data_IF_907570428664
#
_entry.id   IF_907570428664
#
_cell.length_a   1.000
_cell.length_b   1.000
_cell.length_c   1.000
_cell.angle_alpha   90.00
_cell.angle_beta   90.00
_cell.angle_gamma   90.00
#
_symmetry.space_group_name_H-M   'P 1'
#
loop_
_entity.id
_entity.type
_entity.pdbx_description
1 polymer ?
#
# COMPACT_ATOMS: atom_id res chain seq x y z
N UNK A 1 7.32 9.92 -1.38
CA UNK A 1 6.12 9.83 -1.39
C UNK A 1 6.22 8.34 -1.36
N UNK A 2 5.51 7.68 -0.21
CA UNK A 2 5.34 6.37 -0.11
C UNK A 2 3.68 6.32 -0.62
N UNK A 3 3.76 5.09 -1.20
CA UNK A 3 2.28 4.65 -2.09
C UNK A 3 2.21 3.45 -1.58
N UNK A 4 0.73 3.27 -0.91
CA UNK A 4 -0.18 2.29 -0.85
C UNK A 4 -1.23 1.67 -1.17
N UNK A 5 -1.22 0.33 -2.06
CA UNK A 5 -2.30 0.25 -2.83
C UNK A 5 -3.01 -1.04 -2.32
N UNK A 6 -4.16 -1.30 -2.57
CA UNK A 6 -5.13 -2.35 -1.99
C UNK A 6 -6.23 -2.78 -3.20
N UNK A 7 -5.80 -4.15 -3.70
CA UNK A 7 -6.84 -4.33 -4.38
C UNK A 7 -7.90 -5.56 -3.89
N UNK A 8 -8.99 -5.12 -3.27
CA UNK A 8 -9.49 -6.63 -2.67
C UNK A 8 -10.97 -7.16 -3.37
N UNK A 9 -10.84 -8.10 -3.53
CA UNK A 9 -11.87 -8.59 -4.70
C UNK A 9 -11.68 -8.33 -6.05
N UNK A 10 -10.58 -7.69 -6.20
CA UNK A 10 -10.33 -7.27 -7.89
C UNK A 10 -9.59 -8.11 -8.72
N UNK A 11 -9.15 -9.13 -8.15
CA UNK A 11 -8.51 -10.29 -9.30
C UNK A 11 -9.09 -11.49 -9.04
N UNK A 12 -8.88 -12.55 -10.15
CA UNK A 12 -9.20 -13.72 -9.75
C UNK A 12 -8.33 -14.43 -8.85
N UNK A 13 -9.00 -15.16 -7.82
CA UNK A 13 -8.02 -16.32 -7.02
C UNK A 13 -6.88 -14.96 -6.02
N UNK A 14 -7.24 -14.07 -5.90
CA UNK A 14 -6.44 -12.69 -5.24
C UNK A 14 -7.45 -12.22 -4.30
N UNK A 15 -7.58 -12.48 -3.12
CA UNK A 15 -8.68 -12.08 -2.59
C UNK A 15 -8.37 -10.55 -1.69
N UNK A 16 -7.13 -10.74 -1.78
CA UNK A 16 -6.01 -9.63 -1.50
C UNK A 16 -4.99 -9.29 -2.18
N UNK A 17 -4.60 -7.85 -2.87
CA UNK A 17 -3.22 -7.81 -2.88
C UNK A 17 -2.94 -6.99 -2.10
N UNK A 18 -1.79 -6.71 -1.93
CA UNK A 18 -1.06 -5.12 -0.95
C UNK A 18 -0.02 -4.89 -1.34
N UNK A 19 0.17 -4.10 -2.08
CA UNK A 19 1.45 -3.30 -2.44
C UNK A 19 1.71 -1.89 -1.95
N UNK A 20 3.09 -2.20 -1.63
CA UNK A 20 3.68 -0.88 -0.75
C UNK A 20 5.08 -0.29 -1.36
N UNK A 21 4.97 0.73 -1.73
CA UNK A 21 6.31 1.65 -2.35
C UNK A 21 7.27 2.33 -1.02
N UNK A 22 7.88 2.02 -0.85
CA UNK A 22 8.78 2.60 0.19
C UNK A 22 9.83 3.73 -0.67
N UNK A 23 9.09 5.17 -0.62
CA UNK A 23 10.00 5.84 -1.11
C UNK A 23 10.66 6.74 0.29
N UNK A 24 12.40 6.84 -0.16
CA UNK A 24 12.54 7.08 0.61
C UNK A 24 14.31 7.63 0.29
N UNK A 25 15.44 7.76 0.92
CA UNK A 25 16.31 8.39 0.39
C UNK A 25 17.55 6.87 0.32
N UNK A 26 17.91 7.11 -1.10
CA UNK A 26 18.49 6.24 -1.83
C UNK A 26 20.20 5.80 -0.84
N UNK A 27 20.32 6.61 0.45
CA UNK A 27 21.66 6.07 0.89
C UNK A 27 21.01 5.31 2.20
N UNK A 28 19.64 5.17 2.31
CA UNK A 28 19.41 4.36 3.95
C UNK A 28 19.19 3.26 3.46
N UNK A 29 20.41 2.63 4.71
CA UNK A 29 20.19 1.20 4.24
C UNK A 29 19.19 0.31 4.53
N UNK A 30 19.27 -0.61 3.59
CA UNK A 30 18.06 -1.52 3.76
C UNK A 30 18.01 -3.00 3.08
N UNK A 31 17.75 -3.97 3.17
CA UNK A 31 17.19 -5.40 2.64
C UNK A 31 16.24 -5.54 1.99
N UNK A 32 16.30 -5.78 0.88
CA UNK A 32 15.22 -6.46 0.03
C UNK A 32 13.91 -7.39 0.92
N UNK A 33 13.11 -7.64 0.23
CA UNK A 33 11.56 -8.69 0.65
C UNK A 33 12.71 -10.16 0.60
N UNK A 34 12.84 -10.46 1.91
CA UNK A 34 13.19 -11.77 1.59
C UNK A 34 12.38 -12.45 3.16
N UNK A 35 12.56 -13.32 3.30
CA UNK A 35 12.26 -14.16 4.51
C UNK A 35 13.12 -13.59 5.94
N UNK A 36 12.52 -13.88 6.93
CA UNK A 36 13.63 -12.81 8.38
C UNK A 36 14.64 -13.85 8.72
N UNK A 37 16.06 -13.40 9.38
CA UNK A 37 16.49 -14.67 9.83
C UNK A 37 16.12 -15.13 10.99
N UNK A 38 15.74 -14.07 11.83
CA UNK A 38 15.17 -14.40 13.03
C UNK A 38 14.04 -15.32 13.14
N UNK A 39 12.67 -14.69 12.33
CA UNK A 39 11.94 -16.08 11.65
C UNK A 39 11.25 -16.22 10.11
N UNK A 40 11.56 -17.20 10.23
CA UNK A 40 11.51 -17.51 8.25
C UNK A 40 9.77 -17.70 7.97
N UNK A 41 8.66 -17.23 9.11
CA UNK A 41 7.55 -17.00 8.74
C UNK A 41 7.03 -16.18 8.19
N UNK A 42 7.95 -15.15 8.38
CA UNK A 42 7.81 -13.90 8.00
C UNK A 42 8.81 -13.09 7.08
N UNK A 43 7.86 -12.65 5.97
CA UNK A 43 8.50 -12.03 5.32
C UNK A 43 8.30 -10.73 4.71
N UNK A 44 9.38 -9.84 4.61
CA UNK A 44 9.45 -8.25 4.52
C UNK A 44 10.41 -8.12 3.91
N UNK A 45 10.88 -6.26 3.66
CA UNK A 45 12.17 -5.66 3.55
C UNK A 45 12.67 -5.51 4.96
N UNK A 46 13.65 -5.55 5.27
CA UNK A 46 14.65 -4.53 6.25
C UNK A 46 14.85 -3.47 6.46
N UNK A 47 14.59 -2.34 6.74
CA UNK A 47 15.62 -1.18 7.42
C UNK A 47 16.25 -1.41 8.90
N UNK A 48 17.47 -0.84 7.61
CA UNK A 48 18.50 -1.49 9.02
C UNK A 48 19.77 -0.03 9.54
N UNK A 49 18.92 1.01 9.10
CA UNK A 49 18.92 1.98 9.97
C UNK A 49 18.14 2.18 11.56
N UNK A 50 17.23 1.61 11.10
CA UNK A 50 16.07 2.05 12.52
C UNK A 50 15.50 0.49 12.83
N UNK A 51 15.96 -0.45 12.00
CA UNK A 51 15.71 -2.38 12.61
C UNK A 51 14.18 -2.43 12.62
N UNK A 52 13.40 -1.72 11.40
CA UNK A 52 12.15 -1.93 11.01
C UNK A 52 11.77 -2.05 9.62
N UNK A 53 10.71 -2.36 9.46
CA UNK A 53 9.95 -3.03 8.56
C UNK A 53 8.85 -1.80 7.68
N UNK A 54 9.25 -2.12 6.73
CA UNK A 54 7.71 -0.79 5.73
C UNK A 54 6.62 -1.80 5.28
N UNK A 55 6.65 -3.20 4.97
CA UNK A 55 5.50 -3.83 4.79
C UNK A 55 6.34 -5.65 5.07
N UNK A 56 5.43 -6.30 5.90
CA UNK A 56 6.06 -7.75 5.73
C UNK A 56 4.95 -8.37 6.25
N UNK A 57 4.45 -9.75 5.74
CA UNK A 57 3.92 -10.64 5.79
C UNK A 57 4.19 -11.60 6.88
N UNK A 58 3.39 -12.95 7.58
CA UNK A 58 4.06 -13.97 7.78
C UNK A 58 2.73 -15.06 6.86
N UNK A 59 3.23 -16.27 7.17
CA UNK A 59 2.65 -17.41 6.57
C UNK A 59 1.02 -17.81 7.48
N UNK A 60 0.64 -17.04 8.49
CA UNK A 60 -0.55 -17.97 9.26
C UNK A 60 -1.35 -16.20 8.44
N UNK A 61 -1.12 -15.74 7.56
CA UNK A 61 -1.94 -14.52 6.75
C UNK A 61 -1.94 -13.54 7.42
N UNK A 62 -0.75 -12.95 8.25
CA UNK A 62 -0.84 -11.86 9.14
C UNK A 62 -0.25 -11.44 8.37
N UNK A 63 -0.36 -9.57 7.84
CA UNK A 63 0.53 -8.52 7.65
C UNK A 63 0.45 -6.89 8.06
N UNK A 64 1.37 -6.30 7.65
CA UNK A 64 1.21 -5.11 8.05
C UNK A 64 2.23 -3.69 7.04
N UNK A 65 1.69 -2.73 6.22
CA UNK A 65 2.43 -1.44 6.19
C UNK A 65 2.04 -0.29 7.02
N UNK A 66 2.86 0.21 6.57
CA UNK A 66 3.59 1.36 6.99
C UNK A 66 3.65 2.63 6.41
N UNK A 67 2.83 3.50 6.17
CA UNK A 67 3.74 4.96 5.05
C UNK A 67 3.69 6.00 5.74
N UNK A 68 4.79 6.74 5.34
CA UNK A 68 4.99 7.95 6.02
C UNK A 68 4.11 9.06 6.03
N UNK A 69 3.16 9.94 6.76
CA UNK A 69 2.23 11.12 6.51
C UNK A 69 3.51 11.76 6.56
N UNK A 70 3.82 12.60 5.35
CA UNK A 70 4.59 14.46 5.45
C UNK A 70 3.79 14.99 6.04
N UNK A 71 4.37 15.77 7.33
CA UNK A 71 4.41 17.11 7.65
C UNK A 71 5.50 17.91 7.78
N UNK A 72 5.54 19.26 7.55
CA UNK A 72 6.63 20.19 7.59
C UNK A 72 6.43 21.25 8.77
N UNK A 73 6.97 20.99 9.79
CA UNK A 73 8.56 20.24 10.09
C UNK A 73 8.31 18.96 10.57
N UNK A 74 8.89 17.98 10.04
CA UNK A 74 8.66 16.91 10.93
C UNK A 74 8.76 17.01 12.10
N UNK A 75 8.30 16.68 13.03
CA UNK A 75 8.66 16.36 14.45
C UNK A 75 9.64 15.07 14.81
N UNK A 76 10.24 15.42 15.88
CA UNK A 76 11.31 14.46 16.12
C UNK A 76 10.07 13.44 17.22
N UNK A 77 10.44 12.17 16.81
CA UNK A 77 10.10 10.95 17.29
C UNK A 77 11.13 9.92 17.90
N UNK A 78 11.26 9.42 19.25
CA UNK A 78 11.97 8.17 20.03
C UNK A 78 11.57 7.01 19.26
N UNK A 79 10.83 6.82 18.29
CA UNK A 79 10.40 5.34 17.77
C UNK A 79 10.55 5.76 16.75
N UNK A 80 10.85 4.43 15.91
CA UNK A 80 10.32 3.94 14.32
C UNK A 80 9.31 3.52 14.16
N UNK A 81 8.90 4.58 13.04
CA UNK A 81 7.35 3.75 12.26
C UNK A 81 7.67 2.16 12.07
N UNK A 82 8.51 2.14 11.61
CA UNK A 82 8.53 0.72 11.17
C UNK A 82 8.69 -0.62 12.36
N UNK A 83 9.05 -0.53 13.66
CA UNK A 83 8.65 -1.07 14.64
C UNK A 83 6.91 -1.66 14.52
N UNK A 84 6.14 -0.46 14.25
CA UNK A 84 4.68 -0.88 14.21
C UNK A 84 4.65 -2.44 13.28
N UNK A 85 5.37 -2.23 12.72
CA UNK A 85 4.99 -3.53 11.16
C UNK A 85 5.70 -4.37 12.28
N UNK A 86 6.70 -4.38 12.54
CA UNK A 86 7.62 -5.83 13.42
C UNK A 86 7.12 -6.33 14.36
N UNK A 87 6.39 -4.95 15.38
CA UNK A 87 5.45 -5.62 16.20
C UNK A 87 4.74 -6.29 16.53
N UNK A 88 3.58 -6.04 15.19
CA UNK A 88 2.59 -6.85 14.56
C UNK A 88 2.76 -8.00 14.04
N UNK A 89 3.60 -8.29 12.88
CA UNK A 89 3.71 -9.46 12.57
C UNK A 89 4.75 -10.64 12.96
N UNK A 90 5.58 -10.12 14.40
CA UNK A 90 5.38 -10.81 15.60
C UNK A 90 4.74 -11.45 16.17
N UNK A 91 3.86 -10.56 16.80
CA UNK A 91 2.89 -10.46 17.59
C UNK A 91 1.79 -11.50 17.48
N UNK A 92 0.63 -12.18 18.45
CA UNK A 92 -0.24 -13.16 17.99
C UNK A 92 -1.88 -12.17 18.25
N UNK A 93 -1.76 -10.89 18.90
CA UNK A 93 -2.67 -9.79 19.00
C UNK A 93 -3.83 -9.79 17.61
N UNK A 94 -4.75 -9.82 17.53
CA UNK A 94 -5.52 -9.92 16.11
C UNK A 94 -5.31 -7.74 15.89
N UNK A 95 -5.44 -7.90 14.51
CA UNK A 95 -5.89 -6.33 14.03
C UNK A 95 -6.49 -5.57 14.92
N UNK A 96 -7.48 -5.09 15.52
CA UNK A 96 -8.28 -4.82 16.59
C UNK A 96 -7.45 -4.30 17.65
N UNK A 97 -7.57 -5.87 18.49
CA UNK A 97 -6.20 -5.36 19.34
C UNK A 97 -5.10 -4.60 19.63
N UNK A 98 -4.18 -4.47 18.37
CA UNK A 98 -2.86 -3.94 18.13
C UNK A 98 -3.40 -2.84 17.66
N UNK A 99 -4.45 -2.83 17.01
CA UNK A 99 -4.93 -1.23 16.36
C UNK A 99 -4.89 -0.31 17.65
N UNK A 100 -5.77 -0.59 19.04
CA UNK A 100 -6.18 -0.17 20.33
C UNK A 100 -4.71 0.29 20.97
N UNK A 101 -3.86 -0.93 20.59
CA UNK A 101 -2.39 -0.32 22.08
C UNK A 101 -1.20 0.49 20.99
N UNK A 102 -1.46 0.32 19.74
CA UNK A 102 -1.16 1.63 19.09
C UNK A 102 -1.67 3.37 19.01
N UNK A 103 -2.70 2.89 19.04
CA UNK A 103 -3.99 4.60 19.93
C UNK A 103 -2.94 4.97 20.76
N UNK A 104 -2.80 4.01 21.82
CA UNK A 104 -2.03 4.44 23.18
C UNK A 104 -1.06 5.28 23.33
N UNK A 105 0.08 4.45 22.12
CA UNK A 105 1.30 4.77 21.97
C UNK A 105 1.56 5.67 20.67
N UNK A 106 0.67 5.83 20.12
CA UNK A 106 0.99 6.57 18.75
C UNK A 106 2.11 8.15 19.24
N UNK A 107 1.82 8.88 20.14
CA UNK A 107 2.65 10.11 20.41
C UNK A 107 4.25 9.66 20.04
N UNK A 108 4.76 8.15 20.43
CA UNK A 108 6.19 8.11 20.06
C UNK A 108 7.00 8.03 18.79
N UNK A 109 5.62 8.27 17.57
CA UNK A 109 6.13 7.87 16.73
C UNK A 109 5.80 9.22 15.88
N UNK A 110 6.58 9.61 14.52
CA UNK A 110 6.38 10.63 14.17
C UNK A 110 5.02 10.17 12.79
N UNK A 111 4.21 11.13 12.26
CA UNK A 111 3.15 11.01 11.51
C UNK A 111 3.20 9.61 10.43
N UNK A 112 2.16 8.69 10.55
CA UNK A 112 2.20 7.93 9.68
C UNK A 112 0.44 7.37 9.34
N UNK A 113 0.33 6.46 8.04
CA UNK A 113 -0.80 5.73 7.99
C UNK A 113 -0.20 4.20 8.09
N UNK A 114 -0.95 3.18 8.57
CA UNK A 114 -0.89 2.17 9.28
C UNK A 114 -1.82 0.66 8.92
N UNK A 115 -1.84 0.19 8.13
CA UNK A 115 -2.52 -0.45 7.77
C UNK A 115 -2.18 -2.31 8.75
N UNK A 116 -3.30 -2.95 9.16
CA UNK A 116 -3.00 -3.91 9.66
C UNK A 116 -4.12 -5.29 9.43
N UNK A 117 -3.47 -6.34 8.94
CA UNK A 117 -4.48 -7.35 8.35
C UNK A 117 -4.04 -8.66 8.12
N UNK A 118 -5.45 -9.91 9.32
CA UNK A 118 -5.41 -11.02 8.71
C UNK A 118 -6.36 -11.56 7.91
N UNK A 119 -5.79 -12.54 6.98
CA UNK A 119 -6.36 -13.45 5.85
C UNK A 119 -6.94 -11.67 5.24
N UNK A 120 -8.27 -11.86 4.81
CA UNK A 120 -9.02 -10.66 4.13
C UNK A 120 -9.90 -9.85 5.45
N UNK A 121 -9.27 -10.14 6.77
CA UNK A 121 -9.86 -9.11 7.77
C UNK A 121 -8.63 -8.00 7.70
N UNK A 122 -8.89 -6.43 7.23
CA UNK A 122 -8.60 -5.57 7.46
C UNK A 122 -9.07 -4.39 8.20
N UNK A 123 -8.00 -3.93 8.88
CA UNK A 123 -7.61 -2.91 9.78
C UNK A 123 -6.93 -1.47 9.18
N UNK A 124 -7.67 -0.45 8.71
CA UNK A 124 -7.10 0.22 8.23
C UNK A 124 -6.96 1.55 8.89
N UNK A 125 -5.88 2.21 9.13
CA UNK A 125 -5.44 3.35 10.42
C UNK A 125 -4.61 5.11 9.58
N UNK A 126 -5.87 5.53 9.32
CA UNK A 126 -5.04 6.97 8.88
C UNK A 126 -4.61 7.71 10.46
N UNK A 127 -3.35 7.95 10.71
CA UNK A 127 -2.90 8.85 11.79
C UNK A 127 -2.72 10.01 11.19
N UNK A 128 -3.38 11.06 11.58
CA UNK A 128 -3.67 12.55 11.05
C UNK A 128 -3.60 13.29 12.35
N UNK A 129 -2.22 14.11 12.82
CA UNK A 129 -1.65 14.02 14.57
C UNK A 129 -3.04 15.97 14.52
N UNK A 130 -3.66 16.42 13.55
CA UNK A 130 -4.61 17.41 13.61
C UNK A 130 -5.84 17.71 13.72
N UNK A 131 -6.49 16.19 13.38
CA UNK A 131 -8.34 16.09 13.01
C UNK A 131 -8.60 15.04 13.37
N UNK A 132 -8.54 14.44 14.86
CA UNK A 132 -9.38 13.34 15.13
C UNK A 132 -8.62 11.81 14.57
N UNK A 133 -8.83 11.20 15.17
CA UNK A 133 -7.88 9.49 15.74
C UNK A 133 -9.04 8.95 15.02
N UNK A 134 -9.64 8.29 13.70
CA UNK A 134 -10.32 7.22 13.67
C UNK A 134 -9.62 6.24 12.57
N UNK A 135 -10.15 4.54 13.31
CA UNK A 135 -9.46 3.84 12.04
C UNK A 135 -11.21 3.49 11.20
N UNK A 136 -10.52 3.04 10.17
CA UNK A 136 -11.53 2.54 8.91
C UNK A 136 -11.59 1.41 9.24
N UNK A 137 -12.11 0.78 9.62
CA UNK A 137 -12.64 -0.88 9.42
C UNK A 137 -13.37 -1.05 7.95
N UNK A 138 -12.29 -1.79 7.29
CA UNK A 138 -12.52 -2.72 6.16
C UNK A 138 -12.53 -3.61 6.03
N UNK A 139 -13.84 -4.76 5.97
CA UNK A 139 -14.04 -5.54 6.72
C UNK A 139 -14.47 -6.26 4.89
N UNK A 140 -13.91 -6.80 4.44
CA UNK A 140 -13.72 -7.45 2.94
C UNK A 140 -14.76 -9.04 3.74
N UNK A 141 -16.47 -8.28 3.89
CA UNK A 141 -17.14 -9.54 4.33
C UNK A 141 -17.06 -10.49 2.78
N UNK A 142 -16.59 -11.93 2.57
CA UNK A 142 -16.59 -12.59 1.80
C UNK A 142 -17.88 -12.35 0.69
N UNK A 143 -17.74 -11.73 -0.11
CA UNK A 143 -18.10 -11.60 -1.71
C UNK A 143 -18.11 -13.05 -1.83
N UNK A 144 -19.33 -13.60 -2.24
CA UNK A 144 -18.70 -15.14 -2.58
C UNK A 144 -18.86 -15.27 -3.76
N UNK A 145 -17.61 -16.47 -3.80
CA UNK A 145 -17.47 -16.78 -5.21
C UNK A 145 -18.01 -16.31 -6.57
N UNK A 146 -18.49 -15.09 -7.32
CA UNK A 146 -19.08 -14.93 -8.49
C UNK A 146 -18.10 -16.06 -9.52
N UNK A 147 -18.75 -16.77 -9.55
CA UNK A 147 -18.68 -18.07 -10.75
C UNK A 147 -18.73 -17.06 -11.77
N UNK A 148 -18.43 -16.29 -12.31
CA UNK A 148 -18.17 -15.54 -13.41
C UNK A 148 -17.68 -16.83 -14.26
N UNK A 149 -18.82 -17.04 -14.85
CA UNK A 149 -18.80 -17.88 -16.06
C UNK A 149 -17.44 -17.18 -17.15
N UNK A 150 -16.55 -18.43 -17.80
CA UNK A 150 -16.06 -17.74 -18.36
C UNK A 150 -16.42 -17.01 -19.74
N UNK A 151 -16.83 -15.89 -20.11
CA UNK A 151 -17.25 -15.41 -21.26
C UNK A 151 -16.28 -15.88 -22.15
N UNK A 152 -15.87 -17.00 -22.97
CA UNK A 152 -15.31 -16.81 -23.94
C UNK A 152 -15.59 -15.64 -24.99
N UNK A 153 -14.20 -15.04 -24.97
CA UNK A 153 -13.98 -14.12 -25.76
C UNK A 153 -13.79 -14.83 -27.23
N UNK A 154 -14.92 -14.59 -28.22
CA UNK A 154 -14.79 -15.07 -29.79
C UNK A 154 -13.40 -15.49 -30.46
N UNK A 155 -12.08 -15.85 -30.52
CA UNK A 155 -11.56 -15.67 -31.13
C UNK A 155 -12.14 -15.22 -32.88
N UNK A 156 -11.50 -14.14 -32.93
CA UNK A 156 -11.51 -13.43 -34.67
C UNK A 156 -10.81 -14.12 -35.56
N UNK A 157 -11.63 -15.36 -36.00
CA UNK A 157 -11.10 -15.69 -36.81
C UNK A 157 -10.80 -14.94 -38.82
N UNK A 158 -10.04 -14.19 -38.94
CA UNK A 158 -9.75 -13.93 -39.74
C UNK A 158 -9.06 -13.03 -40.20
N UNK A 159 -8.27 -13.44 -40.36
CA UNK A 159 -6.98 -12.15 -41.19
C UNK A 159 -7.66 -12.58 -42.53
N UNK A 160 -8.29 -11.14 -43.09
CA UNK A 160 -8.58 -11.02 -44.32
C UNK A 160 -7.20 -9.90 -45.31
N UNK A 161 -7.11 -10.93 -46.06
CA UNK A 161 -5.33 -10.53 -46.54
C UNK A 161 -5.47 -9.71 -47.55
N UNK A 162 -6.17 -8.63 -47.77
CA UNK A 162 -6.63 -7.54 -48.67
C UNK A 162 -6.27 -6.15 -48.34
N UNK A 163 -5.86 -5.67 -48.11
CA UNK A 163 -5.48 -3.87 -48.24
C UNK A 163 -4.32 -3.55 -48.34
N UNK A 164 -3.68 -2.04 -48.77
CA UNK A 164 -2.46 -2.33 -49.61
C UNK A 164 -1.35 -1.27 -48.65
N UNK A 165 -0.45 -1.67 -48.65
CA UNK A 165 0.64 -0.71 -47.16
C UNK A 165 0.89 0.54 -47.80
N UNK A 166 0.59 1.21 -46.95
CA UNK A 166 1.08 2.55 -47.14
C UNK A 166 2.08 2.64 -45.82
N UNK A 167 3.08 3.01 -46.80
CA UNK A 167 4.71 3.47 -46.13
C UNK A 167 4.16 5.18 -45.17
N UNK A 168 4.40 5.16 -44.27
CA UNK A 168 4.03 6.53 -43.51
C UNK A 168 5.04 6.68 -42.24
N UNK A 169 5.84 7.62 -41.78
CA UNK A 169 6.88 7.55 -41.63
C UNK A 169 6.40 7.93 -39.61
N UNK A 170 7.23 7.76 -38.77
CA UNK A 170 8.05 7.69 -37.46
C UNK A 170 7.31 9.56 -37.29
N UNK A 171 5.95 9.66 -36.20
CA UNK A 171 6.31 10.57 -35.19
C UNK A 171 5.66 10.18 -33.92
N UNK A 172 6.41 9.89 -33.15
CA UNK A 172 6.20 9.42 -31.66
C UNK A 172 5.96 10.54 -30.93
N UNK A 173 4.73 11.45 -31.24
CA UNK A 173 4.48 13.07 -30.24
C UNK A 173 3.31 12.55 -30.30
N UNK A 174 2.16 12.88 -29.18
CA UNK A 174 0.82 13.03 -28.88
C UNK A 174 -0.05 11.85 -28.53
N UNK A 175 0.08 11.77 -27.28
CA UNK A 175 -1.42 11.41 -26.50
C UNK A 175 -1.14 11.66 -25.10
N UNK A 176 -1.15 12.65 -24.40
CA UNK A 176 -1.06 13.03 -23.14
C UNK A 176 -2.68 13.28 -22.94
N UNK A 177 -3.18 12.83 -21.89
CA UNK A 177 -4.53 13.14 -21.67
C UNK A 177 -4.51 13.87 -20.64
N UNK A 178 -5.50 15.39 -20.53
CA UNK A 178 -5.07 16.59 -19.33
C UNK A 178 -5.74 15.89 -18.07
N UNK A 179 -4.76 17.05 -17.28
CA UNK A 179 -6.11 16.56 -15.97
C UNK A 179 -6.60 17.88 -15.59
N UNK A 180 -8.02 18.15 -14.43
CA UNK A 180 -8.70 18.76 -14.43
C UNK A 180 -8.03 20.25 -13.92
N UNK A 181 -8.29 21.34 -14.27
CA UNK A 181 -7.95 22.30 -13.41
C UNK A 181 -9.26 22.75 -12.68
N UNK A 182 -7.96 23.33 -11.38
CA UNK A 182 -8.81 23.88 -10.51
C UNK A 182 -8.41 25.28 -10.07
N UNK A 183 -9.60 26.23 -10.53
CA UNK A 183 -9.48 27.65 -10.05
C UNK A 183 -9.31 28.33 -8.83
N UNK A 184 -8.22 28.88 -8.52
CA UNK A 184 -8.48 30.38 -7.95
C UNK A 184 -8.83 30.16 -6.34
N UNK A 185 -8.31 30.68 -5.49
CA UNK A 185 -8.30 31.34 -4.50
C UNK A 185 -6.47 31.75 -4.43
N UNK A 186 -6.14 33.12 -4.51
CA UNK A 186 -6.25 34.13 -3.92
C UNK A 186 -5.94 34.87 -2.51
N UNK A 187 -4.41 35.10 -3.07
CA UNK A 187 -3.40 35.79 -2.23
C UNK A 187 -3.77 36.97 -1.85
N UNK A 188 -3.54 37.54 -0.77
CA UNK A 188 -3.30 39.08 -1.01
C UNK A 188 -2.05 38.90 0.17
N UNK A 189 -1.13 39.83 -0.04
CA UNK A 189 0.44 40.18 0.30
C UNK A 189 -0.15 41.06 1.68
N UNK A 190 0.09 40.62 2.94
CA UNK A 190 1.06 41.73 3.51
C UNK A 190 1.72 40.99 4.24
#
# INVERSE_FOLDING_TARGET
>A
MCLALLAIDALPDTPLLVLGNRDEFHARPSVSAAPWREDARILGGRDLQAGGSWLATRSDGRWALVTNHRVWPLPQAPRSRGLLVNDFVRGTETPDVAARRVLRTAHDYAPFHLLLGQGTNIKMRFLERTAGSFWLAISAQSLSPRRRGLARIPAKTGVDSSSPRKRGSSDFSKRWIPAPAFAGAGFVRE
#
